data_IF_031917551339
#
_entry.id   IF_031917551339
#
_cell.length_a   1.000
_cell.length_b   1.000
_cell.length_c   1.000
_cell.angle_alpha   90.00
_cell.angle_beta   90.00
_cell.angle_gamma   90.00
#
_symmetry.space_group_name_H-M   'P 1'
#
loop_
_entity.id
_entity.type
_entity.pdbx_description
1 polymer ?
#
# COMPACT_ATOMS: atom_id res chain seq x y z
N UNK A 1 15.05 16.29 -1.97
CA UNK A 1 14.72 17.10 -3.39
C UNK A 1 14.13 18.32 -3.26
N UNK A 2 14.53 19.39 -3.74
CA UNK A 2 13.39 20.43 -3.76
C UNK A 2 11.96 20.10 -3.52
N UNK A 3 11.46 21.17 -2.95
CA UNK A 3 10.13 21.14 -3.02
C UNK A 3 9.63 22.79 -3.69
N UNK A 4 8.73 22.81 -4.59
CA UNK A 4 8.48 24.64 -4.81
C UNK A 4 6.84 24.43 -4.89
N UNK A 5 6.77 25.75 -3.85
CA UNK A 5 4.86 26.08 -3.86
C UNK A 5 4.40 25.93 -5.73
N UNK A 6 3.58 25.25 -5.89
CA UNK A 6 2.70 25.47 -7.54
C UNK A 6 1.26 26.35 -6.72
N UNK A 7 1.18 26.87 -8.23
CA UNK A 7 -0.16 27.02 -8.10
C UNK A 7 -1.39 26.24 -7.49
N UNK A 8 -2.58 26.84 -6.99
CA UNK A 8 -3.95 26.09 -6.53
C UNK A 8 -3.34 25.36 -5.42
N UNK A 9 -2.74 25.62 -4.58
CA UNK A 9 -2.01 24.75 -3.49
C UNK A 9 -1.81 23.26 -3.34
N UNK A 10 -0.65 23.40 -5.10
CA UNK A 10 -0.21 21.60 -4.97
C UNK A 10 1.22 22.68 -4.45
N UNK A 11 2.08 20.93 -4.45
CA UNK A 11 3.18 20.88 -3.98
C UNK A 11 4.17 20.31 -5.24
N UNK A 12 5.16 21.08 -6.02
CA UNK A 12 5.56 20.32 -7.25
C UNK A 12 7.16 19.63 -6.63
N UNK A 13 7.29 18.67 -6.83
CA UNK A 13 8.65 17.71 -6.79
C UNK A 13 9.74 17.15 -8.10
N UNK A 14 10.51 16.93 -8.30
CA UNK A 14 10.99 16.29 -9.29
C UNK A 14 10.90 14.76 -8.78
N UNK A 15 10.57 13.83 -10.04
CA UNK A 15 11.05 12.11 -9.49
C UNK A 15 11.85 11.73 -9.48
N UNK A 16 12.75 11.02 -8.52
CA UNK A 16 13.96 11.03 -8.28
C UNK A 16 13.84 9.75 -9.47
N UNK A 17 15.72 9.32 -9.90
CA UNK A 17 15.76 8.39 -10.65
C UNK A 17 15.64 7.19 -10.00
N UNK A 18 15.27 6.37 -10.78
CA UNK A 18 15.14 4.95 -10.08
C UNK A 18 16.64 3.65 -10.95
N UNK A 19 16.67 2.92 -10.25
CA UNK A 19 17.86 2.12 -10.62
C UNK A 19 17.45 1.19 -11.79
N UNK A 20 16.05 1.34 -12.75
CA UNK A 20 15.54 0.72 -13.80
C UNK A 20 15.95 1.50 -15.01
N UNK A 21 16.23 2.86 -14.67
CA UNK A 21 16.39 3.77 -15.65
C UNK A 21 17.80 3.71 -16.08
N UNK A 22 18.52 3.31 -15.50
CA UNK A 22 19.88 2.65 -15.51
C UNK A 22 20.40 1.59 -16.32
N UNK A 23 19.26 0.84 -16.46
CA UNK A 23 19.77 -0.92 -17.16
C UNK A 23 20.27 -0.78 -18.42
N UNK A 24 19.86 0.04 -19.40
CA UNK A 24 20.15 0.62 -20.85
C UNK A 24 22.07 1.46 -20.86
N UNK A 25 22.37 1.86 -19.41
CA UNK A 25 23.27 2.39 -19.76
C UNK A 25 24.59 1.83 -19.35
N UNK A 26 24.58 0.75 -18.65
CA UNK A 26 25.94 0.11 -18.56
C UNK A 26 25.31 -1.43 -19.55
N UNK A 27 26.74 -1.51 -19.99
CA UNK A 27 26.94 -2.78 -20.67
C UNK A 27 28.29 -3.10 -20.58
N UNK A 28 28.49 -4.90 -20.98
CA UNK A 28 29.75 -5.22 -20.94
C UNK A 28 30.48 -5.10 -22.52
N UNK A 29 31.92 -4.64 -22.72
CA UNK A 29 32.78 -4.06 -23.77
C UNK A 29 33.40 -5.65 -23.52
N UNK A 30 33.30 -6.60 -24.96
CA UNK A 30 34.39 -7.58 -25.25
C UNK A 30 35.44 -7.11 -26.14
N UNK A 31 36.87 -8.25 -25.83
CA UNK A 31 37.69 -7.75 -26.78
C UNK A 31 37.71 -7.82 -28.38
N UNK A 32 36.16 -8.73 -28.95
CA UNK A 32 35.41 -8.79 -30.29
C UNK A 32 34.67 -7.27 -30.37
N UNK A 33 34.03 -6.83 -29.68
CA UNK A 33 33.48 -5.54 -30.28
C UNK A 33 34.27 -4.16 -29.92
N UNK A 34 35.92 -4.56 -29.23
CA UNK A 34 36.80 -3.27 -29.72
C UNK A 34 37.63 -3.48 -30.80
N UNK A 35 37.95 -4.91 -31.12
CA UNK A 35 38.19 -5.18 -32.53
C UNK A 35 37.30 -4.53 -33.66
N UNK A 36 35.75 -5.21 -33.47
CA UNK A 36 34.65 -4.63 -34.45
C UNK A 36 34.80 -3.25 -34.19
N UNK A 37 35.00 -2.31 -33.21
CA UNK A 37 34.90 -0.73 -33.22
C UNK A 37 36.36 -0.25 -33.77
N UNK A 38 37.65 -0.77 -33.59
CA UNK A 38 38.43 0.12 -34.08
C UNK A 38 38.49 -0.27 -35.69
N UNK A 39 37.96 -1.62 -36.69
CA UNK A 39 37.86 -1.63 -37.96
C UNK A 39 37.42 -1.21 -38.73
N UNK A 40 35.81 -0.09 -38.23
CA UNK A 40 34.52 0.16 -38.42
C UNK A 40 34.84 1.92 -38.30
N UNK A 41 36.42 2.08 -37.78
CA UNK A 41 36.86 3.68 -37.33
C UNK A 41 35.64 4.55 -36.49
N UNK A 42 35.18 3.45 -35.40
CA UNK A 42 33.92 4.09 -34.99
C UNK A 42 32.78 4.41 -35.50
N UNK A 43 32.49 4.24 -36.41
CA UNK A 43 31.39 4.74 -37.42
C UNK A 43 29.91 4.20 -37.39
N UNK A 44 30.09 2.88 -36.38
CA UNK A 44 28.57 1.73 -36.85
C UNK A 44 28.25 1.49 -35.55
N UNK A 45 26.26 1.96 -35.85
CA UNK A 45 25.42 1.76 -34.60
C UNK A 45 25.80 0.30 -33.90
N UNK A 46 26.16 -0.53 -34.45
CA UNK A 46 26.15 -1.84 -33.70
C UNK A 46 27.76 -1.47 -32.45
N UNK A 47 28.68 -0.91 -32.79
CA UNK A 47 29.88 -0.79 -32.03
C UNK A 47 30.33 0.44 -31.06
N UNK A 48 29.22 0.94 -30.51
CA UNK A 48 29.52 2.16 -29.62
C UNK A 48 28.69 1.40 -27.70
N UNK A 49 29.53 1.72 -27.04
CA UNK A 49 29.55 1.84 -25.73
C UNK A 49 28.08 2.68 -25.79
N UNK A 50 27.54 1.67 -24.45
CA UNK A 50 25.92 2.37 -24.07
C UNK A 50 26.50 3.53 -23.09
N UNK A 51 25.43 4.53 -23.78
CA UNK A 51 25.45 5.84 -23.06
C UNK A 51 24.01 6.30 -22.45
N UNK A 52 24.44 6.63 -21.29
CA UNK A 52 22.77 7.06 -20.63
C UNK A 52 22.92 8.29 -20.85
N UNK A 53 22.13 9.12 -21.71
CA UNK A 53 21.32 10.19 -21.72
C UNK A 53 20.69 10.88 -20.80
N UNK A 54 21.40 11.74 -19.75
CA UNK A 54 20.79 12.38 -18.54
C UNK A 54 19.80 13.46 -19.00
N UNK A 55 18.24 13.21 -19.24
CA UNK A 55 17.46 14.06 -19.44
C UNK A 55 16.80 14.92 -18.30
N UNK A 56 16.75 16.27 -18.82
CA UNK A 56 16.15 17.12 -17.61
C UNK A 56 14.50 16.51 -16.76
N UNK A 57 15.43 17.33 -15.60
CA UNK A 57 13.88 16.96 -14.93
C UNK A 57 12.71 16.77 -14.90
N UNK A 58 11.93 15.99 -14.61
CA UNK A 58 10.57 15.66 -15.44
C UNK A 58 9.48 16.33 -13.81
N UNK A 59 9.08 17.23 -13.60
CA UNK A 59 8.06 17.65 -12.50
C UNK A 59 6.88 17.63 -12.35
N UNK A 60 6.51 16.51 -11.30
CA UNK A 60 5.23 16.62 -10.87
C UNK A 60 4.65 17.05 -9.68
N UNK A 61 3.66 16.70 -9.75
CA UNK A 61 2.52 18.11 -8.76
C UNK A 61 1.50 17.28 -8.03
N UNK A 62 1.88 17.41 -6.84
CA UNK A 62 0.69 16.90 -5.88
C UNK A 62 0.40 17.94 -5.59
N UNK A 63 -1.69 17.45 -6.04
CA UNK A 63 -2.49 18.37 -4.88
C UNK A 63 -2.86 18.40 -3.82
N UNK A 64 -3.26 19.43 -3.11
CA UNK A 64 -3.84 19.17 -1.83
C UNK A 64 -5.73 19.36 -2.15
N UNK A 65 -5.78 18.29 -0.74
CA UNK A 65 -6.99 18.27 -1.19
C UNK A 65 -7.36 18.47 0.12
N UNK A 66 -8.60 19.51 0.51
CA UNK A 66 -9.19 19.87 2.18
C UNK A 66 -10.18 18.97 2.22
N UNK A 67 -10.52 18.48 3.57
CA UNK A 67 -11.85 17.76 3.83
C UNK A 67 -12.49 18.92 4.71
N UNK A 68 -13.34 19.20 4.22
CA UNK A 68 -14.14 20.63 4.54
C UNK A 68 -15.38 19.41 5.45
N UNK A 69 -15.67 19.90 6.56
CA UNK A 69 -16.85 20.06 7.66
C UNK A 69 -18.09 21.17 7.77
N UNK A 70 -19.00 20.99 7.66
CA UNK A 70 -19.80 22.23 8.28
C UNK A 70 -20.77 21.58 8.95
N UNK A 71 -21.11 22.07 9.99
CA UNK A 71 -22.67 21.61 10.54
C UNK A 71 -23.70 23.07 11.26
N UNK A 72 -24.57 22.98 10.63
CA UNK A 72 -25.66 24.20 10.76
C UNK A 72 -26.56 23.95 11.54
N UNK A 73 -26.77 24.38 12.91
CA UNK A 73 -27.83 23.91 14.04
C UNK A 73 -28.21 25.24 14.03
N UNK A 74 -30.10 25.24 14.75
CA UNK A 74 -31.14 25.93 14.89
C UNK A 74 -30.49 26.63 16.24
N UNK A 75 -30.48 27.56 16.39
CA UNK A 75 -30.52 28.48 18.06
C UNK A 75 -31.36 27.91 18.71
N UNK A 76 -32.94 26.97 18.53
CA UNK A 76 -33.56 27.05 19.25
C UNK A 76 -32.95 25.60 19.94
N UNK A 77 -33.13 24.48 18.71
CA UNK A 77 -32.57 23.29 18.91
C UNK A 77 -31.13 23.44 19.95
N UNK A 78 -29.76 24.06 19.77
CA UNK A 78 -28.82 24.53 21.08
C UNK A 78 -29.39 25.00 22.17
N UNK A 79 -30.79 25.55 21.89
CA UNK A 79 -30.79 25.95 24.05
C UNK A 79 -31.88 24.56 24.28
N UNK A 80 -32.85 24.42 23.23
CA UNK A 80 -33.61 23.12 23.91
C UNK A 80 -33.01 21.36 24.11
N UNK A 81 -31.53 21.49 23.40
CA UNK A 81 -31.37 20.57 23.68
C UNK A 81 -29.69 20.31 23.24
N UNK A 82 -28.81 21.28 24.20
CA UNK A 82 -27.77 21.43 24.11
C UNK A 82 -26.48 19.74 24.14
N UNK A 83 -26.92 19.13 24.72
CA UNK A 83 -26.54 17.18 24.50
C UNK A 83 -26.51 16.87 23.15
N UNK A 84 -27.73 17.19 22.50
CA UNK A 84 -27.73 16.75 21.37
C UNK A 84 -26.74 16.80 20.50
N UNK A 85 -26.35 18.23 20.81
CA UNK A 85 -25.94 19.31 19.63
C UNK A 85 -24.47 18.85 19.97
N UNK A 86 -23.96 18.65 21.37
CA UNK A 86 -22.63 18.08 21.40
C UNK A 86 -22.48 16.34 20.81
N UNK A 87 -22.96 15.71 21.26
CA UNK A 87 -23.16 14.13 20.21
C UNK A 87 -23.24 14.37 19.09
N UNK A 88 -23.71 15.85 18.27
CA UNK A 88 -23.79 15.68 16.67
C UNK A 88 -21.99 16.41 16.09
N UNK A 89 -21.46 16.85 17.23
CA UNK A 89 -20.29 17.61 16.81
C UNK A 89 -19.17 16.14 17.04
N UNK A 90 -19.46 15.66 18.39
CA UNK A 90 -18.36 14.40 18.54
C UNK A 90 -18.82 13.09 17.21
N UNK A 91 -19.68 13.12 16.64
CA UNK A 91 -19.66 12.06 15.58
C UNK A 91 -19.81 12.65 14.23
N UNK A 92 -19.66 14.11 14.00
CA UNK A 92 -18.84 14.66 13.03
C UNK A 92 -17.46 14.77 12.23
N UNK A 93 -16.79 15.09 14.09
CA UNK A 93 -15.52 15.25 13.98
C UNK A 93 -14.94 13.70 13.87
N UNK A 94 -15.82 12.32 14.53
CA UNK A 94 -15.23 10.98 14.07
C UNK A 94 -15.43 10.68 12.26
N UNK A 95 -16.11 11.09 12.02
CA UNK A 95 -16.48 11.14 10.62
C UNK A 95 -15.92 11.79 9.97
N UNK A 96 -15.13 12.56 10.39
CA UNK A 96 -14.01 13.91 9.32
C UNK A 96 -12.96 13.11 9.20
N UNK A 97 -12.35 12.59 10.75
CA UNK A 97 -11.08 11.77 10.53
C UNK A 97 -11.21 10.63 9.99
N UNK A 98 -12.56 9.50 10.05
CA UNK A 98 -12.67 7.99 9.11
C UNK A 98 -12.29 8.87 7.63
N UNK A 99 -12.89 9.94 6.84
CA UNK A 99 -12.80 10.55 5.66
C UNK A 99 -11.20 11.04 5.06
N UNK A 100 -11.01 11.35 6.29
CA UNK A 100 -9.60 12.03 6.04
C UNK A 100 -8.55 10.78 5.57
N UNK A 101 -8.70 9.38 6.74
CA UNK A 101 -7.88 8.20 6.37
C UNK A 101 -8.15 7.49 5.23
N UNK A 102 -9.36 7.71 4.77
CA UNK A 102 -10.26 6.67 3.89
C UNK A 102 -8.86 7.54 2.51
N UNK A 103 -8.94 8.84 2.47
CA UNK A 103 -8.98 9.32 1.83
C UNK A 103 -7.15 9.34 1.09
N UNK A 104 -6.64 9.75 2.34
CA UNK A 104 -5.05 8.85 2.01
C UNK A 104 -4.89 7.75 2.05
N UNK A 105 -5.59 6.27 2.36
CA UNK A 105 -5.35 5.30 2.06
C UNK A 105 -5.48 5.19 0.72
N UNK A 106 -6.93 5.51 -0.14
CA UNK A 106 -7.19 5.25 -1.58
C UNK A 106 -6.27 6.63 -2.63
N UNK A 107 -5.52 7.35 -1.63
CA UNK A 107 -3.97 7.79 -2.89
C UNK A 107 -2.94 6.73 -2.65
N UNK A 108 -2.69 6.47 -1.07
CA UNK A 108 -1.75 5.31 -1.79
C UNK A 108 -2.25 3.98 -2.05
N UNK A 109 -3.63 3.72 -2.48
CA UNK A 109 -4.10 2.46 -3.38
C UNK A 109 -3.76 2.89 -4.46
N UNK A 110 -4.15 4.16 -5.14
CA UNK A 110 -4.41 4.38 -6.72
C UNK A 110 -2.85 4.90 -7.23
N UNK A 111 -1.95 4.99 -5.92
CA UNK A 111 -0.31 4.82 -6.32
C UNK A 111 0.65 3.76 -6.33
N UNK A 112 -0.27 2.39 -5.92
CA UNK A 112 0.67 1.68 -6.00
C UNK A 112 -0.13 0.20 -6.98
N UNK A 113 1.10 -0.51 -7.17
CA UNK A 113 0.95 -1.72 -8.24
C UNK A 113 0.11 -2.52 -7.38
N UNK A 114 -0.93 -2.74 -7.87
CA UNK A 114 -1.96 -3.95 -7.59
C UNK A 114 -0.90 -5.19 -7.80
N UNK A 115 -1.06 -6.26 -6.64
CA UNK A 115 -0.71 -7.83 -6.68
C UNK A 115 -1.95 -8.73 -6.26
N UNK A 116 -2.40 -9.99 -7.79
CA UNK A 116 -2.88 -10.57 -7.88
C UNK A 116 -2.62 -12.04 -6.29
N UNK A 117 -3.15 -11.68 -5.26
CA UNK A 117 -3.07 -12.87 -4.67
C UNK A 117 -3.56 -14.11 -5.23
N UNK A 118 -2.31 -15.27 -5.04
CA UNK A 118 -2.75 -16.77 -5.97
C UNK A 118 -3.79 -17.71 -4.50
N UNK A 119 -5.00 -17.99 -4.87
CA UNK A 119 -5.81 -19.31 -4.30
C UNK A 119 -4.71 -19.82 -3.85
N UNK A 120 -4.90 -20.16 -2.41
CA UNK A 120 -4.17 -21.20 -1.70
C UNK A 120 -5.53 -21.61 -1.01
N UNK A 121 -5.41 -22.85 -0.53
CA UNK A 121 -6.17 -22.96 0.74
C UNK A 121 -6.22 -22.83 1.89
N UNK A 122 -6.96 -21.44 2.37
CA UNK A 122 -7.50 -20.86 3.62
C UNK A 122 -6.68 -19.39 3.79
N UNK A 123 -7.41 -18.44 4.26
CA UNK A 123 -7.08 -16.85 4.69
C UNK A 123 -5.72 -16.89 4.93
N UNK A 124 -5.39 -17.63 6.12
CA UNK A 124 -4.17 -17.46 6.58
C UNK A 124 -2.94 -17.94 5.71
N UNK A 125 -3.22 -18.63 4.59
CA UNK A 125 -1.62 -19.32 4.06
C UNK A 125 -1.99 -18.01 2.85
N UNK A 126 -3.15 -17.76 2.46
CA UNK A 126 -3.36 -17.18 0.98
C UNK A 126 -2.66 -15.64 1.35
N UNK A 127 -2.71 -14.93 2.43
CA UNK A 127 -2.28 -14.09 2.86
C UNK A 127 -0.97 -13.74 3.32
N UNK A 128 -0.54 -14.99 3.79
CA UNK A 128 1.11 -14.95 4.40
C UNK A 128 1.82 -15.09 3.22
N UNK A 129 1.29 -16.18 2.37
CA UNK A 129 2.06 -16.45 1.43
C UNK A 129 2.80 -15.17 0.21
N UNK A 130 1.24 -14.51 0.03
CA UNK A 130 1.47 -13.59 -0.72
C UNK A 130 2.02 -12.29 -0.31
N UNK A 131 1.85 -12.34 1.02
CA UNK A 131 2.96 -10.69 1.85
C UNK A 131 4.19 -11.00 1.75
N UNK A 132 4.96 -12.10 2.05
CA UNK A 132 6.01 -12.79 1.68
C UNK A 132 6.67 -12.59 0.25
N UNK A 133 5.94 -13.10 -0.81
CA UNK A 133 6.13 -12.96 -1.83
C UNK A 133 6.19 -11.69 -2.69
N UNK A 134 5.60 -10.96 -1.85
CA UNK A 134 5.19 -9.42 -2.17
C UNK A 134 6.22 -8.94 -1.89
N UNK A 135 6.85 -8.91 -0.11
CA UNK A 135 7.92 -8.18 0.54
C UNK A 135 9.50 -8.43 -0.44
N UNK A 136 9.59 -10.01 -1.09
CA UNK A 136 10.56 -10.57 -1.38
C UNK A 136 10.73 -10.00 -2.71
N UNK A 137 9.78 -9.80 -3.26
CA UNK A 137 9.76 -9.02 -4.91
C UNK A 137 9.79 -7.36 -4.49
N UNK A 138 10.05 -6.89 -3.80
CA UNK A 138 9.90 -5.72 -2.90
C UNK A 138 11.65 -5.36 -2.75
N UNK A 139 12.09 -6.13 -2.21
CA UNK A 139 13.50 -5.85 -1.44
C UNK A 139 14.46 -6.32 -2.71
N UNK A 140 13.89 -7.56 -3.69
CA UNK A 140 14.74 -7.65 -4.63
C UNK A 140 14.88 -6.77 -5.93
N UNK A 141 13.89 -5.97 -6.18
CA UNK A 141 13.72 -4.84 -6.72
C UNK A 141 14.43 -3.90 -6.47
N UNK A 142 14.44 -3.23 -5.40
CA UNK A 142 15.59 -2.28 -4.76
C UNK A 142 16.51 -2.74 -4.32
N UNK A 143 16.84 -4.01 -4.06
CA UNK A 143 18.57 -4.34 -3.68
C UNK A 143 18.09 -4.40 -2.08
N UNK A 144 17.01 -4.73 -1.62
CA UNK A 144 17.31 -4.48 0.04
C UNK A 144 17.57 -5.48 0.66
N UNK A 145 18.19 -5.59 2.03
CA UNK A 145 18.06 -6.88 2.40
C UNK A 145 17.54 -7.74 2.95
N UNK A 146 17.04 -8.63 3.42
CA UNK A 146 16.48 -9.47 4.25
C UNK A 146 15.41 -8.69 5.44
N UNK A 147 16.63 -8.34 5.94
CA UNK A 147 16.18 -7.81 7.67
C UNK A 147 15.58 -6.25 7.42
N UNK A 148 15.98 -5.72 6.45
CA UNK A 148 15.07 -4.18 5.93
C UNK A 148 13.53 -4.58 6.45
N UNK A 149 13.05 -3.78 7.34
CA UNK A 149 11.62 -3.65 8.05
C UNK A 149 10.92 -3.10 6.94
N UNK A 150 9.61 -3.84 7.04
CA UNK A 150 8.41 -3.23 5.86
C UNK A 150 7.62 -2.96 6.23
N UNK A 151 6.63 -2.26 6.47
CA UNK A 151 5.17 -1.55 6.77
C UNK A 151 4.10 -2.00 5.78
N UNK A 152 2.90 -2.63 6.98
CA UNK A 152 1.92 -3.14 5.69
C UNK A 152 0.98 -2.60 6.53
N UNK A 153 -0.51 -2.28 5.81
CA UNK A 153 -1.71 -1.34 6.62
C UNK A 153 -2.95 -2.79 5.99
N UNK A 154 -3.27 -3.46 6.88
CA UNK A 154 -4.41 -4.53 6.96
C UNK A 154 -5.65 -4.27 7.35
N UNK A 155 -6.93 -4.48 6.70
CA UNK A 155 -8.23 -4.01 7.10
C UNK A 155 -8.25 -4.22 8.92
N UNK A 156 -8.40 -4.27 10.00
CA UNK A 156 -9.29 -5.42 11.09
C UNK A 156 -9.64 -6.17 11.05
N UNK A 157 -10.62 -6.05 10.22
CA UNK A 157 -11.05 -7.89 10.28
C UNK A 157 -10.86 -8.90 9.66
N UNK A 158 -9.19 -8.68 9.19
CA UNK A 158 -8.31 -9.71 8.78
C UNK A 158 -7.97 -10.39 9.38
N UNK A 159 -7.85 -9.73 10.96
CA UNK A 159 -6.79 -10.69 11.95
C UNK A 159 -7.70 -11.64 12.17
N UNK A 160 -9.11 -11.74 12.61
CA UNK A 160 -10.05 -12.62 13.26
C UNK A 160 -10.34 -13.30 11.98
N UNK A 161 -10.44 -13.27 10.40
CA UNK A 161 -10.43 -14.18 9.58
C UNK A 161 -8.88 -14.86 10.07
N UNK A 162 -8.32 -14.42 9.97
CA UNK A 162 -6.96 -15.66 10.26
C UNK A 162 -7.11 -16.21 11.37
N UNK A 163 -7.60 -15.94 12.16
CA UNK A 163 -7.84 -16.74 13.68
C UNK A 163 -9.16 -17.51 13.47
N UNK A 164 -10.08 -17.21 12.55
CA UNK A 164 -10.71 -18.57 12.42
C UNK A 164 -10.31 -19.54 11.43
N UNK A 165 -9.74 -19.51 10.64
CA UNK A 165 -8.98 -20.06 9.53
C UNK A 165 -8.11 -21.36 10.17
N UNK A 166 -7.25 -20.60 11.08
CA UNK A 166 -6.12 -21.44 11.85
C UNK A 166 -7.16 -22.37 12.61
N UNK A 167 -7.72 -21.75 13.43
CA UNK A 167 -8.76 -22.66 14.23
C UNK A 167 -9.16 -23.47 13.24
N UNK A 168 -9.85 -23.70 12.49
CA UNK A 168 -10.33 -24.88 11.61
C UNK A 168 -9.20 -25.65 10.96
N UNK A 169 -7.99 -25.15 10.88
CA UNK A 169 -6.94 -26.06 10.61
C UNK A 169 -6.10 -26.93 11.83
N UNK A 170 -6.25 -26.33 12.87
CA UNK A 170 -5.83 -27.00 13.82
C UNK A 170 -6.10 -28.39 14.46
N UNK A 171 -6.71 -29.65 14.34
CA UNK A 171 -7.62 -30.48 14.59
C UNK A 171 -6.70 -30.86 16.21
N UNK A 172 -7.45 -30.46 17.33
CA UNK A 172 -7.13 -31.14 18.82
C UNK A 172 -7.54 -30.44 19.92
N UNK A 173 -6.72 -30.32 20.82
CA UNK A 173 -7.89 -30.29 22.27
C UNK A 173 -7.90 -28.29 22.46
N UNK A 174 -7.45 -27.50 21.68
CA UNK A 174 -7.19 -26.14 21.93
C UNK A 174 -8.40 -25.39 21.37
N UNK A 175 -9.80 -25.87 22.41
CA UNK A 175 -11.34 -24.96 21.77
C UNK A 175 -11.30 -23.92 22.10
N UNK A 176 -10.07 -23.07 22.68
CA UNK A 176 -9.77 -21.25 22.98
C UNK A 176 -9.36 -20.81 21.72
N UNK A 177 -9.00 -21.72 21.00
CA UNK A 177 -8.53 -20.94 19.48
C UNK A 177 -7.26 -19.76 19.60
N UNK A 178 -7.02 -19.24 18.44
CA UNK A 178 -5.54 -18.60 17.95
C UNK A 178 -5.52 -17.22 18.81
N UNK A 179 -4.81 -17.10 19.46
CA UNK A 179 -4.66 -15.62 19.62
C UNK A 179 -4.02 -14.48 18.77
N UNK A 180 -4.91 -13.37 19.03
CA UNK A 180 -3.82 -12.12 18.34
C UNK A 180 -2.63 -12.12 18.43
N UNK A 181 -2.11 -12.13 19.15
CA UNK A 181 -0.54 -12.53 19.93
C UNK A 181 -0.01 -13.04 19.14
N UNK A 182 -0.69 -14.49 19.43
CA UNK A 182 0.01 -16.04 18.06
C UNK A 182 -0.12 -15.11 16.60
N UNK A 183 -0.78 -14.60 16.33
CA UNK A 183 -1.02 -14.29 14.62
C UNK A 183 -0.05 -13.21 14.36
N UNK A 184 -0.11 -12.18 15.32
CA UNK A 184 1.11 -11.07 15.05
C UNK A 184 2.41 -11.56 15.48
N UNK A 185 3.00 -12.68 16.14
CA UNK A 185 4.26 -13.38 16.50
C UNK A 185 4.19 -13.75 14.50
N UNK A 186 3.68 -14.65 14.26
CA UNK A 186 3.66 -15.06 12.90
C UNK A 186 3.83 -14.67 12.21
N UNK A 187 3.05 -13.47 11.99
CA UNK A 187 3.16 -12.02 11.10
C UNK A 187 4.89 -11.57 10.76
N UNK A 188 5.14 -11.29 12.04
CA UNK A 188 6.45 -10.59 12.20
C UNK A 188 7.36 -11.38 11.41
N UNK A 189 7.51 -12.73 11.67
CA UNK A 189 8.98 -13.87 11.24
C UNK A 189 9.00 -13.72 9.41
N UNK A 190 8.15 -12.59 9.06
CA UNK A 190 8.78 -12.44 7.77
C UNK A 190 9.56 -10.49 7.71
N UNK A 191 9.78 -9.79 8.78
CA UNK A 191 9.90 -8.89 9.00
C UNK A 191 9.05 -7.70 8.30
N UNK A 192 7.66 -7.76 8.40
CA UNK A 192 6.97 -7.11 7.98
C UNK A 192 6.49 -6.66 9.13
N UNK A 193 6.09 -5.46 9.73
CA UNK A 193 5.20 -4.95 10.56
C UNK A 193 3.81 -4.59 10.09
N UNK A 194 2.58 -4.88 10.91
CA UNK A 194 1.00 -4.45 10.33
C UNK A 194 0.62 -3.63 11.33
N UNK A 195 0.10 -2.82 10.52
CA UNK A 195 -0.76 -1.70 11.53
C UNK A 195 -2.39 -2.39 10.86
N UNK A 196 -3.22 -2.38 11.36
CA UNK A 196 -4.78 -2.57 11.84
C UNK A 196 -5.55 -0.87 11.02
N UNK A 197 -6.09 -1.05 10.08
CA UNK A 197 -6.84 -0.06 9.80
C UNK A 197 -8.30 -0.52 9.85
N UNK A 198 -9.42 0.03 10.30
CA UNK A 198 -11.20 0.08 10.56
C UNK A 198 -11.28 0.68 8.99
N UNK A 199 -11.00 1.70 8.47
CA UNK A 199 -11.35 2.43 7.50
C UNK A 199 -11.02 1.77 6.17
N UNK A 200 -9.90 1.09 5.86
CA UNK A 200 -9.14 0.23 5.04
C UNK A 200 -10.85 -0.77 4.66
N UNK A 201 -11.10 -1.25 3.46
CA UNK A 201 -12.02 -2.07 3.24
C UNK A 201 -13.12 -2.17 4.32
N UNK A 202 -14.32 -1.38 4.14
CA UNK A 202 -14.90 -2.06 4.86
C UNK A 202 -15.88 -3.16 4.75
N UNK A 203 -16.18 -4.29 6.53
CA UNK A 203 -16.56 -5.27 6.35
C UNK A 203 -17.95 -5.05 5.68
N UNK A 204 -18.54 -5.38 3.98
CA UNK A 204 -19.89 -5.33 3.61
C UNK A 204 -19.80 -4.46 2.40
N UNK A 205 -18.86 -3.56 2.35
CA UNK A 205 -18.52 -2.74 1.12
C UNK A 205 -17.99 -3.87 0.13
N UNK A 206 -17.50 -5.19 0.35
CA UNK A 206 -17.63 -6.23 -0.81
C UNK A 206 -18.75 -6.92 -1.81
N UNK A 207 -18.12 -7.07 -3.14
CA UNK A 207 -19.57 -7.56 -3.88
C UNK A 207 -20.17 -8.99 -3.05
N UNK A 208 -21.12 -8.90 -3.25
CA UNK A 208 -21.69 -10.24 -2.73
C UNK A 208 -21.08 -11.68 -3.05
N UNK A 209 -20.82 -12.11 -2.26
CA UNK A 209 -19.71 -13.75 -2.53
C UNK A 209 -18.42 -13.53 -2.60
N UNK A 210 -17.53 -12.36 -2.00
CA UNK A 210 -16.51 -12.03 -2.21
C UNK A 210 -15.95 -13.10 -0.90
N UNK A 211 -16.77 -13.09 0.12
CA UNK A 211 -16.22 -13.70 1.51
C UNK A 211 -17.34 -14.65 1.95
N UNK A 212 -17.16 -15.79 1.09
CA UNK A 212 -18.25 -16.77 1.82
C UNK A 212 -18.89 -16.78 3.02
N UNK A 213 -20.08 -16.65 3.02
CA UNK A 213 -20.64 -16.63 4.54
C UNK A 213 -20.69 -16.03 5.52
N UNK A 214 -19.45 -15.18 5.81
CA UNK A 214 -19.88 -14.89 6.89
C UNK A 214 -20.08 -13.09 6.41
N UNK A 215 -21.57 -12.90 6.97
CA UNK A 215 -21.96 -11.84 6.60
C UNK A 215 -22.18 -11.31 8.14
N UNK A 216 -21.47 -10.55 8.77
CA UNK A 216 -21.74 -9.89 10.50
C UNK A 216 -22.68 -9.02 10.51
N UNK A 217 -23.53 -8.85 9.57
CA UNK A 217 -24.76 -7.83 9.50
C UNK A 217 -26.25 -8.59 9.59
N UNK A 218 -25.68 -10.08 8.43
CA UNK A 218 -26.51 -10.58 7.65
C UNK A 218 -28.02 -10.12 7.01
N UNK A 219 -27.42 -9.48 6.35
CA UNK A 219 -27.93 -8.69 4.55
C UNK A 219 -27.73 -9.35 3.78
N UNK A 220 -27.46 -10.57 3.55
CA UNK A 220 -26.47 -11.38 2.33
C UNK A 220 -27.63 -12.11 1.75
#
# INVERSE_FOLDING_TARGET
LPKFQADRGSISYIEPPQLADYAGAVGVWTPDMDEAAANNGGSGADVLKNVLVVKGATTRYAEIDAITLQLQIGNLLKRAYPELVERHNELALIQHARLAEKTILAKIGAGSTAVTASNQVGVARDFLVTVRKAATQYRSRHRLPLETPLQAIIPNWLFEAIASDLTLQMPGDDTLGVTSGEIRGYLSGSNVSFTASYDLNEYGTQAPGALNSWDPDGTG
#
